data_IF_924273929450
#
_entry.id   IF_924273929450
#
_cell.length_a   1.000
_cell.length_b   1.000
_cell.length_c   1.000
_cell.angle_alpha   90.00
_cell.angle_beta   90.00
_cell.angle_gamma   90.00
#
_symmetry.space_group_name_H-M   'P 1'
#
loop_
_entity.id
_entity.type
_entity.pdbx_description
1 polymer ?
#
# COMPACT_ATOMS: atom_id res chain seq x y z
N UNK A 1 -15.47 1.25 13.54
CA UNK A 1 -15.22 0.78 14.60
C UNK A 1 -14.07 -0.24 13.44
N UNK A 2 -12.61 -0.22 13.92
CA UNK A 2 -11.59 -1.21 13.23
C UNK A 2 -12.65 -2.37 12.93
N UNK A 3 -12.37 -3.32 11.69
CA UNK A 3 -13.02 -5.04 11.68
C UNK A 3 -11.54 -5.57 11.71
N UNK A 4 -11.73 -6.65 12.12
CA UNK A 4 -10.69 -7.76 11.90
C UNK A 4 -10.82 -9.00 11.45
N UNK A 5 -10.41 -9.43 10.11
CA UNK A 5 -10.55 -10.67 9.88
C UNK A 5 -9.33 -11.69 9.64
N UNK A 6 -9.57 -13.03 11.01
CA UNK A 6 -8.72 -13.96 10.85
C UNK A 6 -8.65 -15.21 9.75
N UNK A 7 -8.24 -15.32 8.81
CA UNK A 7 -8.18 -15.60 8.11
C UNK A 7 -6.99 -17.25 7.89
N UNK A 8 -7.02 -18.39 7.15
CA UNK A 8 -6.57 -19.73 7.65
C UNK A 8 -5.19 -19.25 7.42
N UNK A 9 -5.00 -18.53 6.15
CA UNK A 9 -3.44 -18.19 5.41
C UNK A 9 -3.11 -17.35 4.42
N UNK A 10 -2.54 -17.17 3.84
CA UNK A 10 -1.99 -16.51 2.87
C UNK A 10 -3.32 -16.28 1.65
N UNK A 11 -3.54 -17.47 0.96
CA UNK A 11 -4.54 -17.50 0.37
C UNK A 11 -5.93 -16.40 0.17
N UNK A 12 -6.55 -17.32 1.85
CA UNK A 12 -7.32 -17.10 2.17
C UNK A 12 -7.70 -15.06 2.69
N UNK A 13 -6.51 -14.77 2.76
CA UNK A 13 -6.08 -13.48 3.35
C UNK A 13 -6.33 -12.84 2.00
N UNK A 14 -5.86 -13.27 0.94
CA UNK A 14 -5.87 -12.95 -0.11
C UNK A 14 -6.41 -12.09 -0.80
N UNK A 15 -7.55 -13.60 -0.91
CA UNK A 15 -9.24 -13.79 -1.49
C UNK A 15 -9.70 -12.43 -0.28
N UNK A 16 -10.15 -12.56 0.67
CA UNK A 16 -10.56 -11.62 1.20
C UNK A 16 -10.31 -10.27 0.84
N UNK A 17 -8.95 -9.69 0.91
CA UNK A 17 -9.11 -8.61 0.37
C UNK A 17 -9.04 -8.07 -0.80
N UNK A 18 -9.11 -8.92 -1.89
CA UNK A 18 -9.83 -9.12 -3.16
C UNK A 18 -11.03 -8.88 -3.12
N UNK A 19 -11.86 -9.58 -2.27
CA UNK A 19 -13.44 -9.24 -2.51
C UNK A 19 -14.00 -7.78 -1.78
N UNK A 20 -13.17 -7.30 -0.69
CA UNK A 20 -13.43 -5.97 -0.39
C UNK A 20 -12.93 -5.11 -1.25
N UNK A 21 -12.32 -5.49 -1.92
CA UNK A 21 -11.75 -3.94 -2.91
C UNK A 21 -12.71 -4.05 -4.40
N UNK A 22 -12.98 -5.49 -4.56
CA UNK A 22 -14.03 -6.09 -6.08
C UNK A 22 -15.16 -5.56 -5.49
N UNK A 23 -15.97 -5.68 -4.23
CA UNK A 23 -16.81 -4.92 -3.64
C UNK A 23 -16.68 -3.42 -3.87
N UNK A 24 -16.03 -2.96 -3.57
CA UNK A 24 -15.53 -1.24 -3.98
C UNK A 24 -15.64 -1.30 -5.78
N UNK A 25 -15.12 -1.75 -6.55
CA UNK A 25 -15.13 -1.48 -8.09
C UNK A 25 -16.52 -1.36 -8.41
N UNK A 26 -17.34 -2.51 -7.93
CA UNK A 26 -18.66 -3.14 -8.15
C UNK A 26 -19.96 -1.93 -7.25
N UNK A 27 -19.66 -1.60 -6.63
CA UNK A 27 -20.32 -0.18 -6.01
C UNK A 27 -20.35 0.99 -6.50
N UNK A 28 -18.98 1.44 -6.89
CA UNK A 28 -18.83 2.83 -7.50
C UNK A 28 -17.25 2.17 -8.62
N UNK A 29 -18.00 1.88 -9.69
CA UNK A 29 -16.78 1.63 -10.93
C UNK A 29 -15.95 2.99 -11.23
N UNK A 30 -16.23 3.93 -10.69
CA UNK A 30 -14.93 4.95 -10.97
C UNK A 30 -14.06 5.48 -9.69
N UNK A 31 -13.90 4.23 -9.03
CA UNK A 31 -13.33 4.56 -7.89
C UNK A 31 -12.41 4.84 -7.96
N UNK A 32 -11.81 5.56 -6.79
CA UNK A 32 -10.33 6.04 -6.59
C UNK A 32 -9.44 4.87 -5.51
N UNK A 33 -8.71 3.82 -6.38
CA UNK A 33 -8.30 2.90 -5.56
C UNK A 33 -6.55 3.38 -4.87
N UNK A 34 -6.13 3.56 -3.52
CA UNK A 34 -5.15 3.24 -3.39
C UNK A 34 -4.17 2.01 -2.71
N UNK A 35 -3.45 1.87 -3.97
CA UNK A 35 -2.42 0.63 -4.15
C UNK A 35 -1.12 1.13 -3.31
N UNK A 36 -0.68 -0.69 -3.03
CA UNK A 36 0.66 -0.55 -2.49
C UNK A 36 1.54 -1.73 -3.30
N UNK A 37 2.72 -1.60 -3.29
CA UNK A 37 3.36 -2.54 -3.38
C UNK A 37 4.17 -3.67 -2.53
N UNK A 38 5.15 -4.34 -2.84
CA UNK A 38 5.82 -5.63 -2.20
C UNK A 38 5.35 -6.98 -1.98
N UNK A 39 5.44 -8.04 -1.27
CA UNK A 39 5.08 -8.95 -1.31
C UNK A 39 3.60 -9.19 -0.73
N UNK A 40 2.93 -8.75 0.03
CA UNK A 40 1.81 -8.61 0.85
C UNK A 40 0.64 -8.63 -0.53
N UNK A 41 0.50 -7.66 -0.87
CA UNK A 41 -0.58 -7.42 -1.78
C UNK A 41 -0.72 -8.32 -3.01
N UNK A 42 0.11 -9.41 -3.55
CA UNK A 42 0.69 -9.85 -4.80
C UNK A 42 -0.67 -10.88 -4.85
N UNK A 43 -0.70 -11.47 -3.84
CA UNK A 43 -2.13 -12.79 -4.12
C UNK A 43 -3.32 -11.89 -4.06
N UNK A 44 -3.55 -10.68 -3.39
CA UNK A 44 -4.68 -10.02 -3.74
C UNK A 44 -4.64 -9.70 -5.33
N UNK A 45 -3.89 -9.49 -5.77
CA UNK A 45 -3.80 -8.32 -7.50
C UNK A 45 -4.22 -10.04 -7.78
N UNK A 46 -3.96 -11.02 -7.79
CA UNK A 46 -3.78 -12.38 -8.61
C UNK A 46 -5.48 -12.30 -8.11
N UNK A 47 -6.00 -12.60 -7.38
CA UNK A 47 -7.72 -12.44 -7.00
C UNK A 47 -8.01 -12.01 -7.64
N UNK A 48 -8.00 -10.16 -7.75
CA UNK A 48 -8.49 -9.55 -9.00
C UNK A 48 -8.74 -9.91 -10.16
N UNK A 49 -7.24 -10.26 -10.51
CA UNK A 49 -7.09 -10.47 -12.25
C UNK A 49 -8.04 -11.39 -12.02
N UNK A 50 -8.22 -12.75 -11.64
CA UNK A 50 -8.54 -13.81 -11.60
C UNK A 50 -10.56 -13.51 -11.71
N UNK A 51 -10.97 -12.75 -10.98
CA UNK A 51 -12.36 -11.71 -11.46
C UNK A 51 -12.54 -10.39 -12.22
N UNK A 52 -11.73 -10.33 -12.94
CA UNK A 52 -11.56 -9.52 -14.19
C UNK A 52 -11.70 -10.74 -14.86
N UNK A 53 -10.60 -11.82 -15.29
CA UNK A 53 -11.42 -12.72 -16.47
C UNK A 53 -12.21 -14.10 -16.19
N UNK A 54 -12.75 -13.78 -15.38
CA UNK A 54 -14.29 -14.29 -15.31
C UNK A 54 -15.63 -13.53 -15.35
N UNK A 55 -14.78 -12.56 -15.66
CA UNK A 55 -16.23 -11.06 -16.20
C UNK A 55 -16.99 -10.67 -14.96
N UNK A 56 -16.24 -10.74 -13.49
CA UNK A 56 -16.93 -10.53 -12.31
C UNK A 56 -16.66 -8.76 -12.37
N UNK A 57 -15.46 -8.55 -12.71
CA UNK A 57 -15.19 -7.00 -12.43
C UNK A 57 -14.41 -6.17 -13.45
N UNK A 58 -15.06 -4.96 -13.79
CA UNK A 58 -14.36 -3.84 -15.15
C UNK A 58 -13.56 -3.00 -14.24
N UNK A 59 -12.18 -2.78 -14.95
CA UNK A 59 -11.85 -1.98 -14.53
C UNK A 59 -11.42 -0.54 -15.24
N UNK A 60 -12.31 -0.50 -16.35
CA UNK A 60 -12.09 0.41 -17.09
C UNK A 60 -12.41 1.88 -16.57
N UNK A 61 -12.86 2.27 -15.38
CA UNK A 61 -13.27 3.09 -15.46
C UNK A 61 -12.67 3.51 -13.60
N UNK A 62 -12.10 2.94 -13.26
CA UNK A 62 -10.96 2.16 -11.77
C UNK A 62 -9.77 3.76 -12.05
N UNK A 63 -9.69 4.32 -11.55
CA UNK A 63 -8.74 5.34 -10.68
C UNK A 63 -7.40 5.14 -9.73
N UNK A 64 -6.39 4.83 -9.99
CA UNK A 64 -5.29 4.52 -9.02
C UNK A 64 -4.06 5.21 -8.45
N UNK A 65 -4.32 5.49 -7.20
CA UNK A 65 -2.84 6.12 -6.84
C UNK A 65 -1.88 5.40 -6.28
N UNK A 66 -0.59 5.28 -6.07
CA UNK A 66 0.22 4.02 -5.43
C UNK A 66 0.30 5.23 -4.21
N UNK A 67 1.00 4.29 -3.26
CA UNK A 67 1.91 4.90 -2.01
C UNK A 67 2.63 5.73 -1.85
N UNK A 68 3.93 4.98 -2.81
CA UNK A 68 5.66 5.22 -3.08
C UNK A 68 6.05 5.07 -4.50
N UNK A 69 6.86 5.29 -4.53
CA UNK A 69 8.18 5.01 -5.57
C UNK A 69 9.26 5.62 -5.19
N UNK A 70 10.66 4.53 -5.65
CA UNK A 70 11.84 5.08 -5.60
C UNK A 70 12.49 6.36 -6.14
N UNK A 71 13.00 7.34 -5.72
CA UNK A 71 13.61 8.25 -6.39
C UNK A 71 14.59 7.88 -7.05
N UNK A 72 14.86 8.36 -7.85
CA UNK A 72 16.06 8.37 -9.53
C UNK A 72 16.06 6.58 -10.11
N UNK A 73 14.50 6.05 -9.95
CA UNK A 73 14.39 4.88 -10.62
C UNK A 73 13.17 5.44 -11.85
N UNK A 74 13.62 5.21 -13.49
CA UNK A 74 13.03 5.42 -14.19
C UNK A 74 11.87 4.44 -13.96
N UNK A 75 10.40 5.06 -14.87
CA UNK A 75 9.91 3.53 -14.91
C UNK A 75 9.77 2.08 -15.32
N UNK A 76 10.34 2.04 -16.23
CA UNK A 76 10.44 0.80 -17.26
C UNK A 76 12.18 -0.26 -16.53
N UNK A 77 12.35 0.72 -15.40
CA UNK A 77 13.30 -0.27 -14.24
C UNK A 77 12.72 -1.15 -13.76
N UNK A 78 13.12 -2.93 -13.78
CA UNK A 78 12.27 -3.65 -13.53
C UNK A 78 12.06 -3.88 -11.96
N UNK A 79 12.64 -2.66 -10.76
CA UNK A 79 12.38 -2.53 -9.61
C UNK A 79 11.86 -1.07 -9.38
N UNK A 80 11.50 -0.62 -10.00
CA UNK A 80 10.34 0.52 -9.61
C UNK A 80 8.87 0.01 -9.52
N UNK A 81 8.16 0.68 -8.75
CA UNK A 81 6.81 0.51 -8.60
C UNK A 81 6.17 0.68 -9.71
N UNK A 82 6.53 1.42 -10.13
CA UNK A 82 5.65 1.56 -11.51
C UNK A 82 5.47 0.56 -12.57
N UNK A 83 6.80 -0.18 -12.15
CA UNK A 83 7.10 -1.42 -12.84
C UNK A 83 6.03 -2.92 -12.61
N UNK A 84 6.34 -2.55 -11.01
CA UNK A 84 5.49 -3.65 -9.85
C UNK A 84 4.14 -3.51 -9.99
N UNK A 85 3.50 -2.69 -10.76
CA UNK A 85 2.26 -2.80 -10.74
C UNK A 85 1.45 -3.04 -11.81
N UNK A 86 2.44 -2.70 -13.14
CA UNK A 86 2.02 -3.42 -14.36
C UNK A 86 2.16 -4.70 -14.39
N UNK A 87 3.29 -5.25 -13.96
CA UNK A 87 3.53 -6.53 -14.18
C UNK A 87 2.86 -7.34 -12.75
N UNK A 88 1.84 -6.85 -11.88
CA UNK A 88 1.70 -7.57 -10.99
C UNK A 88 -0.46 -7.67 -10.76
N UNK A 89 -0.56 -6.23 -11.76
CA UNK A 89 -1.72 -5.86 -12.04
C UNK A 89 -2.53 -5.13 -13.24
N UNK A 90 -1.62 -4.27 -13.64
CA UNK A 90 -2.34 -3.05 -14.65
C UNK A 90 -2.20 -3.74 -15.79
N UNK A 91 -1.07 -4.79 -16.65
CA UNK A 91 -1.05 -5.24 -17.76
C UNK A 91 -2.35 -6.20 -18.16
N UNK A 92 -2.49 -7.10 -16.67
CA UNK A 92 -3.97 -8.15 -16.71
C UNK A 92 -5.30 -7.63 -16.83
N UNK A 93 -5.38 -6.32 -16.55
CA UNK A 93 -6.92 -5.68 -16.45
C UNK A 93 -7.09 -4.73 -17.49
N UNK A 94 -8.32 -4.43 -17.81
CA UNK A 94 -9.03 -3.15 -18.84
C UNK A 94 -8.36 -1.72 -18.50
N UNK A 95 -7.63 -1.81 -17.26
CA UNK A 95 -7.64 -0.51 -16.84
C UNK A 95 -7.08 0.30 -17.38
N UNK A 96 -7.48 1.89 -17.99
CA UNK A 96 -6.66 2.23 -18.72
C UNK A 96 -5.27 3.82 -17.84
N UNK A 97 -4.30 3.01 -18.67
CA UNK A 97 -3.18 3.33 -18.08
C UNK A 97 -3.14 4.87 -17.63
N UNK A 98 -3.85 5.51 -18.34
CA UNK A 98 -4.10 7.07 -17.69
C UNK A 98 -4.44 7.08 -16.65
N UNK A 99 -4.96 6.48 -16.23
CA UNK A 99 -5.66 6.78 -14.87
C UNK A 99 -5.02 5.64 -13.64
N UNK A 100 -3.30 5.39 -14.21
CA UNK A 100 -2.88 5.08 -13.48
C UNK A 100 -1.75 5.83 -12.55
N UNK A 101 -1.68 5.93 -11.13
CA UNK A 101 -0.66 6.92 -10.60
C UNK A 101 0.12 6.32 -9.81
N UNK A 102 1.55 6.82 -9.86
CA UNK A 102 2.25 5.95 -9.21
C UNK A 102 3.79 7.22 -8.89
N UNK A 103 4.03 7.77 -7.85
CA UNK A 103 4.81 9.24 -7.50
C UNK A 103 5.77 8.83 -9.06
N UNK A 104 6.36 9.78 -9.08
CA UNK A 104 7.57 10.23 -10.11
C UNK A 104 8.71 10.29 -9.45
N UNK A 105 9.44 8.69 -9.98
CA UNK A 105 10.82 8.93 -9.05
C UNK A 105 11.66 9.45 -9.65
N UNK A 106 11.70 10.05 -11.15
CA UNK A 106 12.33 11.32 -11.92
C UNK A 106 12.68 12.27 -11.72
N UNK A 107 11.54 12.59 -11.16
CA UNK A 107 12.05 14.72 -10.46
C UNK A 107 12.81 14.73 -9.29
N UNK A 108 13.43 15.62 -9.20
CA UNK A 108 14.79 15.68 -9.00
C UNK A 108 14.12 16.35 -7.30
N UNK A 109 13.33 18.02 -7.87
CA UNK A 109 12.67 18.39 -7.01
C UNK A 109 11.49 17.75 -6.26
N UNK A 110 11.84 17.49 -5.30
CA UNK A 110 11.44 16.74 -4.08
C UNK A 110 10.17 17.43 -3.13
N UNK A 111 10.13 18.61 -3.39
CA UNK A 111 9.28 19.57 -2.85
C UNK A 111 8.21 19.89 -3.75
N UNK A 112 8.33 19.79 -5.19
CA UNK A 112 7.44 20.04 -6.41
C UNK A 112 6.74 18.54 -6.56
N UNK A 113 7.41 17.12 -6.42
CA UNK A 113 6.90 16.27 -7.04
C UNK A 113 5.84 15.73 -6.02
N UNK A 114 6.04 15.81 -4.51
CA UNK A 114 5.25 15.84 -3.94
C UNK A 114 4.02 16.91 -3.41
N UNK A 115 4.28 17.96 -3.78
CA UNK A 115 3.12 18.69 -3.67
C UNK A 115 2.09 18.29 -4.87
N UNK A 116 2.89 18.19 -6.19
CA UNK A 116 2.04 18.08 -7.27
C UNK A 116 1.27 16.77 -7.14
N UNK A 117 1.89 15.47 -6.32
CA UNK A 117 1.21 14.28 -6.06
C UNK A 117 0.04 14.77 -5.07
N UNK A 118 -0.02 15.06 -4.13
CA UNK A 118 -0.98 15.38 -3.59
C UNK A 118 -2.01 16.42 -4.15
N UNK A 119 -1.42 17.12 -5.13
CA UNK A 119 -2.56 17.78 -5.43
C UNK A 119 -3.44 16.95 -6.59
N UNK A 120 -2.83 16.06 -7.43
CA UNK A 120 -3.62 15.28 -7.78
C UNK A 120 -4.58 14.43 -7.34
N UNK A 121 -3.88 13.78 -5.93
CA UNK A 121 -4.82 13.28 -5.19
C UNK A 121 -5.96 14.06 -4.65
N UNK A 122 -5.78 15.26 -4.75
CA UNK A 122 -6.68 15.97 -4.07
C UNK A 122 -8.27 16.12 -5.23
N UNK A 123 -7.50 16.70 -6.50
CA UNK A 123 -8.41 16.57 -7.88
C UNK A 123 -9.03 15.11 -7.88
N UNK A 124 -8.80 13.95 -7.63
CA UNK A 124 -9.32 13.06 -7.93
C UNK A 124 -10.42 12.87 -6.67
N UNK A 125 -10.64 13.44 -5.31
CA UNK A 125 -11.61 13.63 -4.34
C UNK A 125 -11.33 12.80 -3.06
N UNK A 126 -9.71 12.43 -3.60
CA UNK A 126 -9.26 11.64 -2.54
C UNK A 126 -9.36 9.73 -2.77
N UNK A 127 -9.00 8.83 -1.63
CA UNK A 127 -9.03 7.58 -2.19
C UNK A 127 -10.19 7.55 -1.22
N UNK A 128 -11.06 6.36 -2.37
CA UNK A 128 -12.40 5.78 -1.85
C UNK A 128 -12.24 4.20 -1.17
N UNK A 129 -10.93 3.67 -1.37
CA UNK A 129 -10.49 2.79 -0.75
C UNK A 129 -8.70 2.48 -0.60
N UNK A 130 -8.06 2.65 0.57
CA UNK A 130 -7.26 2.49 0.69
C UNK A 130 -6.35 0.90 0.75
N UNK A 131 -4.89 0.02 0.03
CA UNK A 131 -4.77 -1.05 0.44
C UNK A 131 -3.35 -0.61 1.31
N UNK A 132 -3.22 -1.25 2.12
CA UNK A 132 -2.21 -1.22 3.14
C UNK A 132 -1.61 -2.38 3.29
N UNK A 133 -0.26 -2.69 3.15
CA UNK A 133 0.79 -3.89 3.87
C UNK A 133 0.97 -3.60 5.42
N UNK A 134 2.35 -4.22 6.28
CA UNK A 134 2.28 -4.19 7.31
C UNK A 134 3.50 -4.04 7.42
N UNK A 135 4.39 -2.71 7.66
CA UNK A 135 5.75 -3.43 8.01
C UNK A 135 6.48 -4.14 9.16
N UNK A 136 7.75 -4.70 9.43
CA UNK A 136 8.19 -5.26 10.09
C UNK A 136 8.41 -4.32 11.92
N UNK A 137 8.50 -3.36 11.68
CA UNK A 137 8.26 -1.92 12.90
C UNK A 137 7.05 -0.91 12.89
N UNK A 138 6.21 -1.72 12.03
CA UNK A 138 4.67 -0.95 12.34
C UNK A 138 4.80 0.25 10.88
N UNK A 139 5.67 0.06 10.14
CA UNK A 139 5.51 1.20 9.12
C UNK A 139 4.36 0.91 8.25
N UNK A 140 3.65 2.10 7.27
CA UNK A 140 2.94 2.05 6.03
C UNK A 140 3.22 2.90 5.34
N UNK A 141 3.36 2.29 3.83
CA UNK A 141 4.21 3.20 3.22
C UNK A 141 5.99 3.22 3.56
N UNK A 142 6.42 3.96 2.70
CA UNK A 142 7.73 4.05 3.84
C UNK A 142 7.70 5.52 4.58
N UNK A 143 6.39 5.32 5.79
CA UNK A 143 6.46 6.15 6.87
C UNK A 143 6.86 5.22 8.21
N UNK A 144 8.03 4.93 8.39
CA UNK A 144 9.13 4.76 9.28
C UNK A 144 8.91 5.14 10.58
N UNK A 145 9.14 4.48 11.95
CA UNK A 145 8.93 5.07 12.84
C UNK A 145 9.27 6.39 13.04
N UNK A 146 9.18 7.34 14.03
CA UNK A 146 9.55 8.74 14.06
C UNK A 146 8.96 9.24 15.78
N UNK A 147 9.14 10.50 15.49
CA UNK A 147 8.51 11.45 16.19
C UNK A 147 7.39 12.17 16.18
N UNK A 148 7.14 12.14 14.75
CA UNK A 148 5.99 13.01 14.53
C UNK A 148 5.37 12.04 13.09
N UNK A 149 4.00 11.79 13.13
CA UNK A 149 3.10 10.87 12.41
C UNK A 149 3.33 12.32 10.50
N UNK A 150 4.08 11.71 9.46
CA UNK A 150 4.28 12.62 8.53
C UNK A 150 2.82 12.91 8.09
N UNK A 151 2.44 14.34 7.78
CA UNK A 151 1.26 14.71 6.62
C UNK A 151 0.96 14.24 6.06
N UNK A 152 1.96 14.93 4.84
CA UNK A 152 1.24 14.81 3.58
C UNK A 152 2.41 14.29 2.55
N UNK A 153 2.50 13.48 1.73
CA UNK A 153 3.31 12.87 0.56
C UNK A 153 4.89 13.54 0.56
N UNK A 154 6.03 13.08 0.83
CA UNK A 154 6.64 13.53 1.06
C UNK A 154 8.37 12.67 0.92
N UNK A 155 9.57 13.26 0.94
CA UNK A 155 11.03 12.44 0.29
C UNK A 155 11.16 12.06 1.47
N UNK A 156 11.93 10.58 1.78
CA UNK A 156 12.07 9.84 2.61
C UNK A 156 13.56 9.54 2.54
N UNK A 157 14.96 9.49 3.46
CA UNK A 157 15.80 8.73 3.36
C UNK A 157 15.43 7.40 3.66
N UNK A 158 15.91 6.12 3.06
CA UNK A 158 15.88 4.78 3.05
C UNK A 158 16.46 4.40 4.18
N UNK A 159 16.40 3.70 5.10
CA UNK A 159 17.37 3.32 6.29
C UNK A 159 17.76 2.00 5.99
N UNK A 160 19.49 1.93 6.34
CA UNK A 160 20.08 0.84 6.02
C UNK A 160 19.80 -0.60 5.98
N UNK A 161 18.67 -0.73 6.47
CA UNK A 161 18.07 -2.26 6.57
C UNK A 161 16.72 -2.30 5.64
N UNK A 162 16.41 -1.24 5.07
CA UNK A 162 15.37 -1.67 3.72
C UNK A 162 16.67 -1.74 2.66
N UNK A 163 17.55 -0.67 2.28
CA UNK A 163 18.31 -0.80 1.14
C UNK A 163 19.34 -2.26 1.12
N UNK A 164 19.96 -2.83 2.46
CA UNK A 164 19.83 -4.38 2.48
C UNK A 164 19.22 -4.84 2.23
N UNK A 165 18.36 -5.04 2.52
CA UNK A 165 16.99 -5.96 2.15
C UNK A 165 16.33 -5.84 1.01
N UNK A 166 16.40 -4.56 0.02
CA UNK A 166 16.30 -4.82 -1.22
C UNK A 166 17.75 -4.92 -2.20
N UNK A 167 18.54 -4.64 -2.15
CA UNK A 167 19.92 -5.15 -2.54
C UNK A 167 19.78 -6.44 -3.46
N UNK A 168 19.23 -7.51 -3.29
CA UNK A 168 19.74 -8.64 -3.79
C UNK A 168 18.15 -8.93 -4.89
N UNK A 169 17.60 -7.78 -5.08
CA UNK A 169 16.89 -6.90 -6.41
C UNK A 169 17.84 -6.20 -7.49
N UNK A 170 19.06 -5.80 -6.92
CA UNK A 170 19.87 -5.00 -7.94
C UNK A 170 20.96 -5.66 -7.85
N UNK A 171 22.03 -5.13 -8.88
CA UNK A 171 23.06 -5.72 -9.46
C UNK A 171 24.14 -5.55 -8.32
N UNK A 172 24.07 -4.11 -7.68
CA UNK A 172 24.92 -4.02 -6.30
C UNK A 172 24.62 -3.12 -5.67
N UNK A 173 24.64 -3.01 -4.35
CA UNK A 173 24.12 -2.26 -3.38
C UNK A 173 24.11 -0.55 -3.70
N UNK A 174 25.18 0.22 -4.38
CA UNK A 174 25.31 1.15 -4.78
C UNK A 174 24.27 1.52 -5.78
N UNK A 175 23.25 0.79 -6.47
CA UNK A 175 22.29 0.57 -7.23
C UNK A 175 21.01 0.71 -6.76
N UNK A 176 20.88 0.02 -5.51
CA UNK A 176 19.57 0.18 -4.69
C UNK A 176 19.47 1.76 -4.81
N UNK A 177 18.43 2.08 -4.81
CA UNK A 177 17.34 4.10 -4.41
C UNK A 177 17.84 4.26 -2.78
N UNK A 178 18.43 5.22 -2.93
CA UNK A 178 18.72 5.96 -1.16
C UNK A 178 17.48 6.50 -0.64
N UNK A 179 16.82 7.33 -1.64
CA UNK A 179 15.62 7.83 -1.32
C UNK A 179 13.84 7.15 -2.28
N UNK A 180 13.00 7.37 -1.44
CA UNK A 180 11.78 7.60 -2.10
C UNK A 180 10.33 8.53 -1.83
N UNK A 181 10.08 8.34 -2.61
CA UNK A 181 8.58 9.27 -2.36
C UNK A 181 7.38 8.85 -1.62
N UNK A 182 7.53 8.89 -0.59
CA UNK A 182 5.62 8.27 0.57
C UNK A 182 4.81 9.24 -0.01
N UNK A 183 3.41 8.67 0.28
CA UNK A 183 2.07 9.31 0.70
C UNK A 183 2.27 8.94 2.42
N UNK A 184 2.30 10.22 2.85
CA UNK A 184 2.30 10.37 4.87
C UNK A 184 1.27 10.30 5.07
N UNK A 185 1.12 9.63 6.36
CA UNK A 185 0.03 9.53 7.30
C UNK A 185 -1.05 10.18 7.22
N UNK A 186 -1.07 11.26 7.11
CA UNK A 186 -2.25 12.44 6.93
C UNK A 186 -3.02 11.97 5.56
N UNK A 187 -2.16 11.68 4.81
CA UNK A 187 -3.23 11.83 3.36
C UNK A 187 -3.56 10.16 3.48
N UNK A 188 -2.89 9.06 3.96
CA UNK A 188 -3.56 7.69 4.03
C UNK A 188 -4.96 7.99 4.99
N UNK A 189 -4.72 8.40 6.01
CA UNK A 189 -5.99 8.85 6.85
C UNK A 189 -6.90 9.72 6.38
N UNK A 190 -6.92 10.26 4.94
CA UNK A 190 -7.90 10.76 4.63
C UNK A 190 -8.59 9.46 3.99
N UNK A 191 -8.09 8.43 3.39
CA UNK A 191 -8.87 7.62 2.33
C UNK A 191 -10.24 7.37 3.05
N UNK A 192 -11.30 7.08 2.41
CA UNK A 192 -12.55 6.64 2.73
C UNK A 192 -12.62 5.20 3.75
N UNK A 193 -11.59 4.56 3.08
CA UNK A 193 -11.82 3.04 3.67
C UNK A 193 -10.42 2.54 3.29
N UNK A 194 -9.94 2.00 4.42
CA UNK A 194 -8.61 1.21 4.48
C UNK A 194 -8.89 -0.16 4.80
N UNK A 195 -7.99 -0.85 3.77
CA UNK A 195 -8.01 -2.59 4.28
C UNK A 195 -6.44 -2.84 4.25
N UNK A 196 -6.27 -3.67 5.66
CA UNK A 196 -4.46 -3.85 5.75
C UNK A 196 -4.84 -5.15 5.91
N UNK A 197 -3.83 -5.60 5.01
CA UNK A 197 -3.24 -6.99 4.63
C UNK A 197 -1.86 -7.01 5.40
N UNK A 198 -1.95 -8.63 6.36
CA UNK A 198 -0.62 -8.88 7.04
C UNK A 198 -0.93 -10.42 6.67
N UNK A 199 0.51 -11.30 6.61
CA UNK A 199 0.91 -12.06 6.34
C UNK A 199 1.98 -12.86 7.29
N UNK A 200 2.34 -14.28 8.15
CA UNK A 200 3.53 -14.28 8.58
C UNK A 200 3.44 -14.01 9.91
N UNK A 201 3.80 -15.47 10.41
CA UNK A 201 4.56 -14.98 12.34
C UNK A 201 5.02 -14.14 12.49
N UNK A 202 6.18 -13.56 11.94
CA UNK A 202 6.54 -12.83 11.80
C UNK A 202 6.11 -11.36 12.50
N UNK A 203 5.17 -11.30 11.50
CA UNK A 203 4.10 -10.32 12.09
C UNK A 203 3.36 -10.09 13.29
N UNK A 204 3.13 -11.25 13.91
CA UNK A 204 2.57 -11.15 15.05
C UNK A 204 2.65 -9.87 16.22
N UNK A 205 3.99 -10.00 16.27
CA UNK A 205 4.44 -8.68 17.23
C UNK A 205 3.88 -7.56 17.23
N UNK A 206 4.26 -7.69 16.01
CA UNK A 206 3.76 -5.80 15.21
C UNK A 206 1.97 -5.78 14.97
N UNK A 207 1.09 -6.97 14.45
CA UNK A 207 0.47 -6.51 14.34
C UNK A 207 -0.74 -6.28 15.97
N UNK A 208 0.16 -7.11 17.49
CA UNK A 208 -0.48 -6.68 18.44
C UNK A 208 -0.30 -5.01 18.67
N UNK A 209 1.26 -4.41 18.63
CA UNK A 209 1.37 -3.36 18.65
C UNK A 209 0.62 -2.54 17.87
N UNK A 210 0.43 -2.43 17.19
CA UNK A 210 0.21 -1.49 15.98
C UNK A 210 -1.67 -1.45 16.59
N UNK A 211 -2.32 -2.86 16.25
CA UNK A 211 -3.70 -2.74 16.55
C UNK A 211 -4.62 -2.84 17.48
N UNK A 212 -3.56 -2.96 18.59
CA UNK A 212 -3.94 -3.12 20.32
C UNK A 212 -3.36 -2.35 21.08
N UNK A 213 -1.93 -1.91 20.88
CA UNK A 213 -1.00 -1.10 21.70
C UNK A 213 -1.43 0.34 21.89
N UNK A 214 -0.92 1.26 22.29
CA UNK A 214 -1.07 2.35 22.22
C UNK A 214 -1.09 2.94 20.92
N UNK A 215 -1.50 4.36 20.20
CA UNK A 215 -1.59 5.21 19.32
C UNK A 215 0.32 5.89 19.03
N UNK A 216 1.04 5.61 19.02
CA UNK A 216 1.93 6.50 18.55
C UNK A 216 2.92 6.80 17.04
N UNK A 217 3.65 7.26 17.19
CA UNK A 217 4.39 7.49 15.52
C UNK A 217 5.71 6.95 15.56
N UNK A 218 6.20 5.95 16.82
CA UNK A 218 6.99 4.89 16.50
C UNK A 218 6.67 3.81 16.50
N UNK A 219 5.31 3.60 16.26
CA UNK A 219 4.49 2.61 15.37
C UNK A 219 3.59 3.23 14.48
N UNK A 220 3.64 3.45 13.34
CA UNK A 220 3.37 4.43 12.78
C UNK A 220 1.79 4.20 12.27
N UNK A 221 1.70 2.19 12.30
CA UNK A 221 0.23 1.83 11.72
C UNK A 221 -0.31 2.06 12.57
N UNK A 222 -0.30 2.46 14.49
CA UNK A 222 -0.59 2.57 15.35
C UNK A 222 -2.17 3.57 15.15
N UNK A 223 -1.88 4.42 14.22
CA UNK A 223 -2.89 5.51 14.27
C UNK A 223 -4.15 5.27 13.50
N UNK A 224 -4.09 3.78 12.67
CA UNK A 224 -5.36 3.29 11.80
C UNK A 224 -6.45 3.22 13.21
N UNK A 225 -6.15 2.52 14.42
CA UNK A 225 -7.15 2.94 15.14
C UNK A 225 -8.12 3.87 15.59
N UNK A 226 -7.28 5.24 15.04
CA UNK A 226 -8.26 6.14 14.54
C UNK A 226 -9.39 6.15 13.49
N UNK A 227 -9.26 5.77 12.54
CA UNK A 227 -9.52 5.79 11.39
C UNK A 227 -11.14 5.11 11.56
N UNK A 228 -12.03 5.83 11.04
CA UNK A 228 -13.40 5.30 11.24
C UNK A 228 -13.51 4.20 10.57
N UNK A 229 -12.97 3.59 9.29
CA UNK A 229 -13.34 2.29 8.70
C UNK A 229 -11.86 1.79 7.99
N UNK A 230 -11.55 0.80 8.83
CA UNK A 230 -10.49 0.34 8.99
C UNK A 230 -11.17 -1.22 9.28
N UNK A 231 -10.44 -2.13 8.00
CA UNK A 231 -10.61 -3.42 8.11
C UNK A 231 -8.94 -4.14 7.84
N UNK A 232 -8.87 -5.00 9.05
CA UNK A 232 -7.32 -5.75 9.27
C UNK A 232 -7.54 -7.15 8.93
N UNK A 233 -6.88 -7.50 7.07
CA UNK A 233 -7.32 -9.05 6.99
C UNK A 233 -6.01 -9.60 7.13
N UNK A 234 -5.96 -10.72 8.37
CA UNK A 234 -4.76 -10.82 8.75
C UNK A 234 -4.56 -12.25 8.52
N UNK A 235 -3.44 -13.05 8.33
CA UNK A 235 -3.65 -15.03 8.64
C UNK A 235 -3.74 -15.46 9.94
N UNK A 236 -3.89 -16.96 10.59
CA UNK A 236 -3.98 -16.81 11.37
C UNK A 236 -2.94 -16.94 12.63
N UNK A 237 -1.65 -17.08 11.66
CA UNK A 237 0.04 -16.99 11.85
C UNK A 237 0.18 -15.05 12.15
N UNK A 238 0.04 -14.39 11.80
CA UNK A 238 0.01 -12.73 11.78
C UNK A 238 -0.80 -12.54 13.00
N UNK A 239 -2.43 -13.02 12.55
CA UNK A 239 -2.67 -12.90 14.22
C UNK A 239 -2.87 -13.87 15.49
N UNK A 240 -2.08 -14.43 15.68
CA UNK A 240 -1.84 -14.90 16.92
C UNK A 240 -1.57 -14.85 18.42
N UNK A 241 -1.06 -13.45 17.87
CA UNK A 241 -1.11 -12.94 19.04
C UNK A 241 -2.57 -11.91 20.17
N UNK A 242 -3.51 -12.11 18.90
CA UNK A 242 -4.80 -11.16 19.08
C UNK A 242 -6.03 -12.08 19.34
N UNK A 243 -6.20 -12.01 20.47
CA UNK A 243 -7.67 -11.98 20.80
C UNK A 243 -8.84 -12.00 19.93
N UNK A 244 -9.20 -12.27 19.31
CA UNK A 244 -10.48 -12.09 18.43
C UNK A 244 -11.78 -12.56 19.38
#
# INVERSE_FOLDING_TARGET
>A
MMKIFKMKDYDQMSQKAANLIAAQIITKPDCVLGLATGSSPIGTYKQLIEKYNNGDLDFSKVITVNLDEYKGLPRDNDQSYYYFMNDNLFDHVNIDKENTHVPNGMIEDSEKECADYEALIASLGGQDLQLLGLGHNGHIGFNEPADDFAKTTHCVDLQESTIEANKRFFASIDDVPRQAYTMGIGTIMKAKKIVVVVSGADKADIVEKAFFGPVTPHVPASILQMHPDVTVVGDEAALAKVNL
#
